data_IF_317380533310
#
_entry.id   IF_317380533310
#
_cell.length_a   1.000
_cell.length_b   1.000
_cell.length_c   1.000
_cell.angle_alpha   90.00
_cell.angle_beta   90.00
_cell.angle_gamma   90.00
#
_symmetry.space_group_name_H-M   'P 1'
#
loop_
_entity.id
_entity.type
_entity.pdbx_description
1 polymer ?
#
# COMPACT_ATOMS: atom_id res chain seq x y z
N UNK A 1 -9.21 12.93 23.61
CA UNK A 1 -8.88 12.03 22.84
C UNK A 1 -7.75 11.11 22.97
N UNK A 2 -7.05 9.93 22.43
CA UNK A 2 -6.06 9.01 22.95
C UNK A 2 -5.29 9.77 21.35
N UNK A 3 -4.14 11.01 21.42
CA UNK A 3 -3.60 11.46 20.49
C UNK A 3 -2.34 10.66 19.84
N UNK A 4 -2.04 9.46 20.35
CA UNK A 4 -1.07 8.62 19.99
C UNK A 4 -0.88 7.65 19.63
N UNK A 5 -0.55 6.88 18.48
CA UNK A 5 -0.83 6.07 17.96
C UNK A 5 0.02 5.15 18.77
N UNK A 6 -0.44 3.17 18.97
CA UNK A 6 0.65 2.18 18.98
C UNK A 6 1.07 1.55 17.92
N UNK A 7 2.34 1.40 17.92
CA UNK A 7 3.05 0.59 16.45
C UNK A 7 3.72 -0.49 17.01
N UNK A 8 3.83 -1.72 16.63
CA UNK A 8 4.59 -2.64 16.82
C UNK A 8 5.02 -2.95 15.86
N UNK A 9 6.37 -2.67 15.37
CA UNK A 9 6.93 -3.20 14.46
C UNK A 9 6.99 -5.01 14.24
N UNK A 10 6.81 -5.58 13.50
CA UNK A 10 6.89 -7.23 13.03
C UNK A 10 7.71 -7.65 12.47
N UNK A 11 8.97 -6.93 12.32
CA UNK A 11 10.44 -7.17 11.67
C UNK A 11 11.09 -5.83 12.04
N UNK A 12 12.59 -6.54 11.62
CA UNK A 12 13.46 -5.11 11.86
C UNK A 12 13.64 -4.31 10.67
N UNK A 13 13.27 -4.32 9.23
CA UNK A 13 13.43 -3.84 8.13
C UNK A 13 12.17 -3.86 7.44
N UNK A 14 11.17 -3.57 7.66
CA UNK A 14 10.17 -3.50 7.03
C UNK A 14 8.92 -4.20 7.73
N UNK A 15 6.93 -3.45 7.83
CA UNK A 15 6.12 -3.49 8.49
C UNK A 15 6.11 -3.07 10.01
N UNK A 16 4.76 -2.56 9.97
CA UNK A 16 4.21 -2.25 11.57
C UNK A 16 2.85 -2.24 11.45
N UNK A 17 2.21 -3.31 12.66
CA UNK A 17 1.10 -3.41 12.97
C UNK A 17 0.54 -2.20 13.88
N UNK A 18 -0.48 -1.21 13.43
CA UNK A 18 -0.52 0.37 14.25
C UNK A 18 -2.25 -0.04 14.79
N UNK A 19 -2.37 0.44 16.15
CA UNK A 19 -3.53 0.18 16.88
C UNK A 19 -3.92 1.85 17.57
N UNK A 20 -4.91 1.59 18.31
CA UNK A 20 -5.48 3.15 19.00
C UNK A 20 -5.79 3.90 17.79
N UNK A 21 -6.31 3.80 16.85
CA UNK A 21 -6.55 4.80 15.35
C UNK A 21 -8.21 4.09 14.97
N UNK A 22 -8.75 4.72 14.84
CA UNK A 22 -10.14 4.83 14.08
C UNK A 22 -9.89 5.24 12.26
N UNK A 23 -9.94 4.57 11.72
CA UNK A 23 -9.76 5.14 10.17
C UNK A 23 -10.82 5.13 9.16
N UNK A 24 -12.48 5.24 10.09
CA UNK A 24 -13.66 5.48 9.87
C UNK A 24 -14.25 7.08 9.84
N UNK A 25 -13.53 7.65 10.66
CA UNK A 25 -13.08 9.04 10.85
C UNK A 25 -12.10 9.74 10.68
N UNK A 26 -12.43 11.04 10.64
CA UNK A 26 -11.02 12.29 10.08
C UNK A 26 -10.02 11.73 11.29
N UNK A 27 -8.68 11.86 11.07
CA UNK A 27 -7.54 12.42 11.71
C UNK A 27 -7.57 13.18 12.24
N UNK A 28 -7.42 13.12 13.57
CA UNK A 28 -5.98 15.41 14.05
C UNK A 28 -4.83 14.92 13.05
N UNK A 29 -4.81 16.20 12.69
CA UNK A 29 -2.91 16.48 11.96
C UNK A 29 -1.77 15.45 13.09
N UNK A 30 -1.95 15.63 14.34
CA UNK A 30 -1.09 14.75 14.93
C UNK A 30 -1.46 13.14 14.44
N UNK A 31 -2.55 13.18 14.27
CA UNK A 31 -2.48 11.38 14.34
C UNK A 31 -1.57 11.35 13.04
N UNK A 32 -2.13 12.32 12.02
CA UNK A 32 -2.04 11.95 10.59
C UNK A 32 -0.52 12.00 10.33
N UNK A 33 0.70 12.92 11.01
CA UNK A 33 2.15 13.27 11.17
C UNK A 33 2.03 11.83 11.39
N UNK A 34 1.41 11.25 13.04
CA UNK A 34 2.28 9.99 13.34
C UNK A 34 2.27 8.63 12.41
N UNK A 35 1.09 8.99 11.51
CA UNK A 35 0.74 7.75 10.38
C UNK A 35 1.78 7.70 9.71
N UNK A 36 2.12 8.86 8.83
CA UNK A 36 2.87 9.21 7.66
C UNK A 36 4.30 8.70 7.78
N UNK A 37 4.95 9.07 9.13
CA UNK A 37 6.31 9.35 9.44
C UNK A 37 6.62 7.40 9.93
N UNK A 38 5.29 6.65 10.20
CA UNK A 38 5.06 5.29 10.63
C UNK A 38 4.95 4.71 9.25
N UNK A 39 4.52 4.73 8.42
CA UNK A 39 4.66 4.57 7.15
C UNK A 39 5.63 4.93 6.37
N UNK A 40 6.54 5.78 6.13
CA UNK A 40 8.05 6.44 5.65
C UNK A 40 8.96 4.90 6.38
N UNK A 41 8.98 5.15 7.74
CA UNK A 41 9.69 4.09 8.47
C UNK A 41 9.55 2.69 8.54
N UNK A 42 8.46 2.38 8.49
CA UNK A 42 8.06 0.75 7.99
C UNK A 42 7.79 0.22 7.02
N UNK A 43 7.73 1.37 5.60
CA UNK A 43 6.99 0.96 4.57
C UNK A 43 5.75 -0.04 4.37
N UNK A 44 4.95 -0.68 5.15
CA UNK A 44 4.19 -1.20 4.87
C UNK A 44 3.36 -0.99 6.69
N UNK A 45 1.98 -0.57 6.39
CA UNK A 45 1.54 -0.87 7.77
C UNK A 45 -0.07 -1.64 7.92
N UNK A 46 -0.12 -2.04 9.26
CA UNK A 46 -1.58 -2.94 9.06
C UNK A 46 -2.18 -2.46 9.92
N UNK A 47 -3.70 -2.41 9.79
CA UNK A 47 -4.98 -1.88 10.86
C UNK A 47 -5.75 -2.94 10.94
N UNK A 48 -6.19 -3.18 12.00
CA UNK A 48 -7.15 -4.73 12.41
C UNK A 48 -8.65 -3.41 12.51
N UNK A 49 -9.51 -4.03 12.21
CA UNK A 49 -10.97 -3.86 12.69
C UNK A 49 -11.47 -2.39 12.22
N UNK A 50 -11.16 -2.08 11.02
CA UNK A 50 -11.70 -1.02 10.57
C UNK A 50 -12.73 -1.32 9.10
N UNK A 51 -13.91 -0.56 9.92
CA UNK A 51 -15.22 -0.79 8.80
C UNK A 51 -15.05 0.74 8.02
N UNK A 52 -13.88 0.22 7.36
CA UNK A 52 -14.02 1.68 6.26
C UNK A 52 -14.79 2.04 4.97
N UNK A 53 -15.42 2.70 4.77
CA UNK A 53 -16.53 2.88 3.72
C UNK A 53 -15.52 3.39 2.53
N UNK A 54 -15.73 3.28 1.28
CA UNK A 54 -15.21 3.70 -0.30
C UNK A 54 -14.64 4.82 0.19
N UNK A 55 -15.57 5.76 0.70
CA UNK A 55 -15.72 7.66 0.69
C UNK A 55 -14.58 7.63 1.58
N UNK A 56 -14.90 6.61 3.06
CA UNK A 56 -13.75 7.10 3.86
C UNK A 56 -12.10 6.96 3.45
N UNK A 57 -11.75 5.74 3.12
CA UNK A 57 -10.61 5.07 2.43
C UNK A 57 -10.20 6.46 1.20
N UNK A 58 -11.12 6.77 0.53
CA UNK A 58 -10.99 8.35 -0.53
C UNK A 58 -10.64 9.06 0.44
N UNK A 59 -11.06 9.96 1.47
CA UNK A 59 -10.89 10.41 2.28
C UNK A 59 -9.50 10.79 3.25
N UNK A 60 -9.07 9.78 3.80
CA UNK A 60 -8.09 9.18 4.02
C UNK A 60 -6.82 9.35 3.11
N UNK A 61 -7.04 8.22 1.70
CA UNK A 61 -5.89 8.49 0.96
C UNK A 61 -5.51 9.99 0.75
N UNK A 62 -6.44 10.67 -0.13
CA UNK A 62 -6.44 11.90 -0.14
C UNK A 62 -5.65 13.14 0.76
N UNK A 63 -5.02 12.31 2.28
CA UNK A 63 -4.44 13.52 2.83
C UNK A 63 -2.79 13.39 2.72
N UNK A 64 -2.42 11.75 1.88
CA UNK A 64 -1.37 11.57 1.61
C UNK A 64 -1.18 11.41 0.28
N UNK A 65 -1.73 12.32 -1.01
CA UNK A 65 -1.83 12.53 -2.09
C UNK A 65 -2.38 13.15 -3.02
N UNK A 66 -2.99 13.27 -4.43
CA UNK A 66 -3.48 13.01 -5.44
C UNK A 66 -3.88 11.03 -5.71
N UNK A 67 -4.89 11.27 -6.44
CA UNK A 67 -5.35 9.56 -6.65
C UNK A 67 -5.41 9.12 -7.79
N UNK A 68 -5.14 8.62 -7.94
CA UNK A 68 -4.89 7.54 -9.56
C UNK A 68 -6.66 6.93 -9.59
N UNK A 69 -7.18 7.26 -10.85
CA UNK A 69 -8.28 7.15 -11.43
C UNK A 69 -7.39 6.03 -12.48
N UNK A 70 -7.53 4.13 -11.77
CA UNK A 70 -6.83 3.59 -13.03
C UNK A 70 -7.84 2.95 -14.07
N UNK A 71 -7.15 2.87 -15.37
CA UNK A 71 -8.18 3.03 -16.71
C UNK A 71 -8.95 1.61 -17.34
N UNK A 72 -8.80 0.35 -16.00
CA UNK A 72 -9.17 -0.85 -16.23
C UNK A 72 -9.24 -1.50 -15.56
N UNK A 73 -9.64 -1.49 -13.66
CA UNK A 73 -10.03 -2.01 -13.20
C UNK A 73 -11.30 -1.63 -12.75
N UNK A 74 -12.41 -2.14 -12.13
CA UNK A 74 -13.62 -1.46 -11.39
C UNK A 74 -13.86 -0.83 -10.42
N UNK A 75 -14.88 0.20 -10.44
CA UNK A 75 -14.36 1.28 -9.13
C UNK A 75 -15.67 1.20 -8.60
N UNK A 76 -15.51 1.18 -7.14
CA UNK A 76 -17.04 1.36 -6.36
C UNK A 76 -18.01 2.30 -6.81
N UNK A 77 -19.24 1.92 -6.53
CA UNK A 77 -20.54 2.91 -6.79
C UNK A 77 -20.53 4.47 -6.27
N UNK A 78 -20.49 5.38 -6.93
CA UNK A 78 -19.97 6.57 -6.54
C UNK A 78 -19.31 7.10 -5.99
N UNK A 79 -17.88 6.33 -6.13
CA UNK A 79 -16.19 6.79 -5.83
C UNK A 79 -15.09 6.32 -6.58
N UNK A 80 -14.98 7.51 -7.86
CA UNK A 80 -14.25 6.50 -9.14
C UNK A 80 -12.74 6.69 -8.60
N UNK A 81 -12.12 7.25 -7.62
CA UNK A 81 -10.92 6.38 -7.27
C UNK A 81 -10.73 5.36 -6.48
N UNK A 82 -11.74 4.86 -6.04
CA UNK A 82 -11.43 3.56 -5.11
C UNK A 82 -11.86 2.02 -6.23
N UNK A 83 -11.22 1.28 -5.98
CA UNK A 83 -10.71 0.01 -7.56
C UNK A 83 -11.65 -0.91 -6.56
N UNK A 84 -12.39 -1.92 -6.94
CA UNK A 84 -13.14 -2.82 -6.85
C UNK A 84 -12.01 -4.62 -7.02
N UNK A 85 -11.19 -4.96 -6.66
CA UNK A 85 -10.68 -5.97 -6.75
C UNK A 85 -11.79 -7.20 -6.01
N UNK A 86 -12.80 -7.99 -7.44
CA UNK A 86 -13.41 -8.85 -6.87
C UNK A 86 -13.18 -10.22 -8.15
N UNK A 87 -12.11 -11.24 -6.99
CA UNK A 87 -11.33 -12.42 -7.84
C UNK A 87 -13.19 -13.47 -7.38
N UNK A 88 -12.82 -14.04 -8.59
CA UNK A 88 -13.63 -15.20 -8.05
C UNK A 88 -13.58 -16.28 -9.63
N UNK A 89 -14.09 -17.42 -9.56
CA UNK A 89 -13.58 -18.35 -11.33
C UNK A 89 -13.96 -17.52 -12.19
N UNK A 90 -14.63 -17.10 -12.39
CA UNK A 90 -14.58 -15.96 -13.84
C UNK A 90 -13.76 -14.85 -14.29
N UNK A 91 -13.08 -14.76 -12.76
CA UNK A 91 -12.10 -13.68 -12.64
C UNK A 91 -11.05 -13.94 -11.91
N UNK A 92 -9.99 -14.70 -12.29
CA UNK A 92 -8.66 -15.11 -11.26
C UNK A 92 -8.25 -13.93 -11.32
N UNK A 93 -7.46 -14.07 -9.25
CA UNK A 93 -6.54 -13.16 -9.10
C UNK A 93 -5.08 -13.54 -10.54
N UNK A 94 -4.88 -12.10 -10.47
CA UNK A 94 -3.77 -11.54 -11.44
C UNK A 94 -2.65 -10.95 -11.07
N UNK A 95 -2.79 -11.17 -9.39
CA UNK A 95 -1.42 -10.26 -8.95
C UNK A 95 -0.51 -11.08 -7.64
N UNK A 96 -0.36 -12.06 -8.33
CA UNK A 96 0.28 -13.88 -7.11
C UNK A 96 2.19 -13.71 -7.80
N UNK A 97 2.50 -12.39 -8.47
CA UNK A 97 3.87 -12.10 -9.05
C UNK A 97 4.32 -11.00 -8.51
N UNK A 98 5.43 -11.16 -8.13
CA UNK A 98 6.10 -10.02 -7.53
C UNK A 98 6.23 -8.68 -8.09
N UNK A 99 5.44 -7.75 -7.99
CA UNK A 99 5.68 -6.49 -8.34
C UNK A 99 5.69 -5.37 -7.83
N UNK A 100 5.49 -3.80 -8.23
CA UNK A 100 5.62 -2.70 -7.50
C UNK A 100 4.59 -2.39 -8.43
N UNK A 101 3.39 -1.29 -7.99
CA UNK A 101 2.24 -1.01 -8.75
C UNK A 101 2.76 0.13 -9.75
N UNK A 102 2.25 -0.37 -10.93
CA UNK A 102 1.94 0.86 -12.38
C UNK A 102 3.30 1.55 -12.85
N UNK A 103 4.32 0.64 -12.96
CA UNK A 103 5.81 1.34 -12.62
C UNK A 103 6.03 1.73 -14.30
N UNK A 104 5.20 1.44 -15.03
CA UNK A 104 5.23 1.67 -16.60
C UNK A 104 4.69 3.10 -17.41
N UNK A 105 4.20 3.71 -16.08
CA UNK A 105 3.77 5.25 -16.15
C UNK A 105 5.12 5.91 -15.60
N UNK A 106 5.07 7.18 -16.11
CA UNK A 106 6.25 8.59 -15.70
C UNK A 106 6.26 8.72 -13.92
N UNK A 107 5.22 8.82 -13.60
CA UNK A 107 4.79 9.01 -12.18
C UNK A 107 4.15 8.20 -11.51
N UNK A 108 5.21 6.72 -11.03
CA UNK A 108 3.83 5.86 -10.33
C UNK A 108 3.24 6.24 -9.23
N UNK A 109 2.39 5.10 -8.25
CA UNK A 109 2.04 5.55 -7.76
C UNK A 109 3.06 5.90 -6.27
N UNK A 110 3.17 6.77 -5.26
CA UNK A 110 3.75 6.89 -3.92
C UNK A 110 3.42 5.84 -3.16
N UNK A 111 1.89 5.42 -3.09
CA UNK A 111 1.75 4.25 -2.25
C UNK A 111 -0.06 3.87 -2.33
N UNK A 112 -0.56 3.03 -1.77
CA UNK A 112 -1.73 2.84 -1.76
C UNK A 112 -2.47 2.35 -0.56
N UNK A 113 -3.80 2.32 -0.03
CA UNK A 113 -4.30 2.06 0.76
C UNK A 113 -5.37 0.65 0.43
N UNK A 114 -5.43 -0.80 0.67
CA UNK A 114 -5.67 -2.01 0.45
C UNK A 114 -7.29 -2.19 1.75
N UNK A 115 -7.93 -2.59 1.08
CA UNK A 115 -9.28 -2.91 2.31
C UNK A 115 -9.71 -3.82 2.03
N UNK A 116 -9.31 -5.21 3.07
CA UNK A 116 -10.10 -6.53 2.54
C UNK A 116 -11.61 -5.88 3.43
N UNK A 117 -12.59 -6.72 2.21
CA UNK A 117 -13.97 -6.69 2.37
C UNK A 117 -14.58 -8.06 2.09
N UNK A 118 -14.46 -8.98 1.75
CA UNK A 118 -14.65 -10.30 1.10
C UNK A 118 -13.48 -11.15 1.13
N UNK A 119 -13.55 -12.24 2.07
CA UNK A 119 -11.91 -12.99 2.55
C UNK A 119 -12.45 -14.46 2.29
N UNK A 120 -11.74 -15.24 1.60
CA UNK A 120 -11.74 -16.74 1.67
C UNK A 120 -11.52 -17.29 3.16
N UNK A 121 -12.27 -18.66 3.40
CA UNK A 121 -12.03 -18.76 4.56
C UNK A 121 -10.67 -19.29 5.07
N UNK A 122 -9.83 -19.35 4.14
CA UNK A 122 -8.08 -19.81 4.48
C UNK A 122 -7.38 -19.19 2.37
N UNK A 123 -6.73 -18.87 2.47
CA UNK A 123 -5.56 -18.38 1.72
C UNK A 123 -5.54 -17.02 1.39
N UNK A 124 -4.73 -16.29 0.36
CA UNK A 124 -5.06 -15.02 -0.09
C UNK A 124 -3.93 -14.20 0.78
N UNK A 125 -2.93 -14.44 1.27
CA UNK A 125 -2.16 -14.30 2.26
C UNK A 125 -1.28 -12.71 0.82
N UNK A 126 -0.71 -11.72 1.08
CA UNK A 126 -0.47 -10.17 0.84
C UNK A 126 1.01 -10.79 1.06
N UNK A 127 1.74 -10.65 0.30
CA UNK A 127 3.84 -9.90 0.74
C UNK A 127 4.36 -8.87 0.49
N UNK A 128 4.75 -8.34 0.97
CA UNK A 128 5.73 -6.98 0.69
C UNK A 128 6.98 -7.67 0.64
N UNK A 129 8.00 -6.78 0.07
CA UNK A 129 9.30 -6.67 0.42
C UNK A 129 10.07 -5.60 0.31
N UNK A 130 11.04 -5.30 1.43
CA UNK A 130 12.04 -4.22 1.19
C UNK A 130 12.92 -3.81 0.53
N UNK A 131 12.72 -3.45 -0.74
CA UNK A 131 13.65 -2.42 -1.68
C UNK A 131 14.64 -1.69 -0.84
N UNK A 132 14.69 -1.07 -0.20
CA UNK A 132 15.64 -0.55 0.79
C UNK A 132 16.66 -1.61 1.59
N UNK A 133 16.00 -2.45 2.33
CA UNK A 133 16.90 -3.62 2.55
C UNK A 133 17.65 -4.58 1.76
N UNK A 134 17.16 -4.69 0.42
CA UNK A 134 17.47 -5.71 -0.68
C UNK A 134 18.91 -4.74 -1.19
N UNK A 135 18.72 -3.75 -1.40
CA UNK A 135 19.69 -2.61 -1.98
C UNK A 135 21.00 -2.74 -0.98
N UNK A 136 20.76 -2.43 0.58
CA UNK A 136 21.57 -2.43 1.74
C UNK A 136 22.50 -4.07 1.55
N UNK A 137 22.06 -4.85 1.02
CA UNK A 137 22.13 -6.52 1.59
C UNK A 137 23.38 -6.71 0.05
N UNK A 138 23.41 -5.91 -0.88
CA UNK A 138 24.11 -5.75 -1.67
C UNK A 138 25.63 -5.72 -1.38
N UNK A 139 26.46 -6.69 -2.22
CA UNK A 139 27.90 -6.17 -2.17
C UNK A 139 28.50 -4.84 -2.74
N UNK A 140 29.19 -4.15 -1.77
CA UNK A 140 29.65 -2.78 -2.40
C UNK A 140 29.53 -2.16 -3.98
N UNK A 141 30.68 -4.04 -4.38
CA UNK A 141 31.13 -4.10 -6.49
C UNK A 141 29.34 -3.65 -7.06
N UNK A 142 28.40 -4.74 -6.65
CA UNK A 142 26.88 -4.45 -6.96
C UNK A 142 26.45 -3.11 -7.07
N UNK A 143 26.46 -2.34 -5.35
CA UNK A 143 25.52 -1.59 -5.50
C UNK A 143 26.33 -0.52 -6.76
N UNK A 144 27.70 -0.31 -6.38
CA UNK A 144 28.54 0.74 -7.78
C UNK A 144 28.17 0.56 -8.77
N UNK A 145 27.77 -1.07 -9.54
CA UNK A 145 27.32 -1.33 -10.86
C UNK A 145 26.03 -0.72 -11.02
N UNK A 146 24.69 -1.18 -9.85
CA UNK A 146 23.67 -1.22 -10.09
C UNK A 146 23.00 0.54 -9.96
N UNK A 147 24.03 1.26 -9.26
CA UNK A 147 23.64 2.70 -9.18
C UNK A 147 23.55 3.86 -10.26
N UNK A 148 22.70 4.20 -11.17
CA UNK A 148 22.73 5.01 -11.89
C UNK A 148 21.83 4.34 -13.52
N UNK A 149 22.18 2.94 -13.60
CA UNK A 149 21.91 2.81 -14.67
C UNK A 149 20.26 3.08 -14.77
N UNK A 150 19.94 2.68 -15.69
CA UNK A 150 18.42 2.88 -16.14
C UNK A 150 17.60 1.05 -16.68
N UNK A 151 16.30 0.99 -16.16
CA UNK A 151 15.70 -0.31 -16.87
C UNK A 151 14.41 0.39 -17.19
N UNK A 152 14.22 -0.02 -18.16
CA UNK A 152 12.92 -0.43 -19.43
C UNK A 152 11.70 -0.59 -18.59
N UNK A 153 10.67 -0.10 -18.19
CA UNK A 153 9.40 -1.08 -17.51
C UNK A 153 8.19 -0.89 -18.16
N UNK A 154 7.97 -1.74 -19.09
CA UNK A 154 6.48 -2.26 -20.17
C UNK A 154 5.26 -2.73 -19.62
N UNK A 155 4.15 -2.16 -20.01
CA UNK A 155 2.93 -3.05 -19.82
C UNK A 155 2.30 -4.22 -20.52
N UNK A 156 3.15 -4.53 -22.00
CA UNK A 156 2.87 -5.43 -22.62
C UNK A 156 3.40 -6.58 -22.88
N UNK A 157 4.32 -6.95 -22.22
CA UNK A 157 5.05 -8.16 -22.13
C UNK A 157 4.71 -9.01 -20.75
#
# INVERSE_FOLDING_TARGET
>A
MNERLTITALGPNIGGQVSDINLSRPLSDAQFEQLYHALIRHQVLFFRDQPVTPQQQRALATRFGDLHIHPVYPHAPGVEEIIVLDTHDNNPPDNDNWHTDVTFIATPPAGAILAAKQLPETGGDTLWTSGIAAYEALSEPFKVLLSGLQAEHDFTK
#
